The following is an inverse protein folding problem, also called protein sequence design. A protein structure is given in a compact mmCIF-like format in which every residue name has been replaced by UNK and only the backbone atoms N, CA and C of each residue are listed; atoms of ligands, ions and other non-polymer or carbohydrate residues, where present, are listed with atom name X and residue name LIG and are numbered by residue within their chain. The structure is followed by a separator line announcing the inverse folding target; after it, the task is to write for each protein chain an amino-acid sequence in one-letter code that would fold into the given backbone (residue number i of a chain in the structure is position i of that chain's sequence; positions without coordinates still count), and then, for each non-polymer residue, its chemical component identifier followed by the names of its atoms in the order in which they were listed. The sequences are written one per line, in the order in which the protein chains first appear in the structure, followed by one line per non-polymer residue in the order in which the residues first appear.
data_IF_951406373512
#
_entry.id   IF_951406373512
#
_cell.length_a   1.000
_cell.length_b   1.000
_cell.length_c   1.000
_cell.angle_alpha   90.00
_cell.angle_beta   90.00
_cell.angle_gamma   90.00
#
_symmetry.space_group_name_H-M   'P 1'
#
loop_
_entity.id
_entity.type
_entity.pdbx_description
1 polymer ?
#
# COMPACT_ATOMS: atom_id res chain seq x y z
N UNK A 1 12.92 7.32 8.65
CA UNK A 1 13.67 5.93 8.03
C UNK A 1 14.93 6.25 8.08
N UNK A 2 16.06 5.31 9.07
CA UNK A 2 17.39 5.54 9.36
C UNK A 2 17.87 5.52 7.92
N UNK A 3 17.30 4.79 7.22
CA UNK A 3 18.16 4.45 6.10
C UNK A 3 17.76 5.85 5.16
N UNK A 4 18.86 6.17 4.52
CA UNK A 4 19.04 7.19 3.35
C UNK A 4 19.91 8.24 3.84
N UNK A 5 20.03 9.68 2.60
CA UNK A 5 21.19 10.51 2.67
C UNK A 5 20.17 11.45 3.98
N UNK A 6 19.67 11.46 4.35
CA UNK A 6 19.39 12.52 5.74
C UNK A 6 19.89 12.21 6.86
N UNK A 7 20.60 13.61 7.51
CA UNK A 7 21.36 13.39 8.06
C UNK A 7 20.61 13.95 10.00
N UNK A 8 19.39 14.45 9.35
CA UNK A 8 18.55 14.83 10.27
C UNK A 8 17.00 14.23 10.54
N UNK A 9 16.95 13.57 11.62
CA UNK A 9 16.07 12.62 12.16
C UNK A 9 14.88 13.53 12.82
N UNK A 10 13.43 13.20 12.66
CA UNK A 10 12.47 13.96 13.70
C UNK A 10 11.58 12.37 14.04
N UNK A 11 11.42 12.53 14.90
CA UNK A 11 10.92 11.03 15.59
C UNK A 11 9.70 11.24 16.70
N UNK A 12 8.82 10.96 16.20
CA UNK A 12 7.57 11.33 17.11
C UNK A 12 7.45 9.96 18.24
N UNK A 13 7.03 10.37 19.65
CA UNK A 13 6.40 8.80 20.13
C UNK A 13 6.78 7.42 20.17
N UNK A 14 7.93 7.73 20.09
CA UNK A 14 8.55 6.78 19.85
C UNK A 14 8.01 5.33 20.93
N UNK A 15 8.09 5.82 21.95
CA UNK A 15 8.05 5.07 23.42
C UNK A 15 6.44 4.24 23.12
N UNK A 16 5.65 4.81 22.80
CA UNK A 16 4.37 4.54 22.77
C UNK A 16 4.04 3.33 22.50
N UNK A 17 3.10 2.24 23.23
CA UNK A 17 3.13 1.43 23.11
C UNK A 17 4.15 0.26 23.22
N UNK A 18 5.25 0.57 24.15
CA UNK A 18 6.66 -0.08 24.42
C UNK A 18 7.07 -0.28 25.56
N UNK A 19 7.87 -1.40 26.32
CA UNK A 19 8.27 -1.46 27.68
C UNK A 19 9.51 -0.32 28.10
N UNK A 20 9.56 -0.01 28.88
CA UNK A 20 10.91 0.85 29.50
C UNK A 20 12.20 0.09 29.37
N UNK A 21 12.40 -1.21 29.01
CA UNK A 21 13.26 -1.73 28.51
C UNK A 21 14.28 -1.67 26.97
N UNK A 22 13.04 -1.84 26.44
CA UNK A 22 12.70 -2.03 24.57
C UNK A 22 12.62 -0.10 24.47
N UNK A 23 12.21 0.41 25.26
CA UNK A 23 12.61 1.81 24.52
C UNK A 23 13.72 2.72 25.27
N UNK A 24 14.77 2.13 26.14
CA UNK A 24 15.89 2.29 26.48
C UNK A 24 16.83 1.85 25.50
N UNK A 25 16.78 0.21 24.67
CA UNK A 25 16.84 -0.46 23.62
C UNK A 25 16.90 0.13 22.08
N UNK A 26 16.06 0.83 21.87
CA UNK A 26 15.54 1.74 20.82
C UNK A 26 16.51 3.21 20.77
N UNK A 27 16.27 4.24 21.86
CA UNK A 27 17.07 5.36 21.84
C UNK A 27 18.30 4.79 22.21
N UNK A 28 19.09 3.97 22.58
CA UNK A 28 20.49 3.91 22.58
C UNK A 28 20.91 3.24 21.38
N UNK A 29 19.70 2.74 20.11
CA UNK A 29 20.61 2.66 19.23
C UNK A 29 20.43 3.71 18.18
N UNK A 30 19.09 4.26 18.17
CA UNK A 30 19.43 5.66 17.75
C UNK A 30 21.01 6.05 17.97
N UNK A 31 21.17 6.80 19.17
CA UNK A 31 22.22 6.92 19.79
C UNK A 31 23.31 6.70 18.80
N UNK A 32 24.12 5.64 18.66
CA UNK A 32 24.63 4.84 18.43
C UNK A 32 24.44 5.29 16.86
N UNK A 33 23.32 5.24 15.73
CA UNK A 33 23.21 5.38 14.67
C UNK A 33 23.84 6.89 14.09
N UNK A 34 23.33 8.14 14.94
CA UNK A 34 23.75 9.15 15.08
C UNK A 34 25.40 9.72 14.59
N UNK A 35 25.45 9.20 16.30
CA UNK A 35 26.92 9.64 16.04
C UNK A 35 27.87 8.45 15.42
N UNK A 36 27.52 7.53 14.04
CA UNK A 36 28.10 6.72 13.39
C UNK A 36 28.22 7.59 11.93
N UNK A 37 26.82 8.01 11.70
CA UNK A 37 26.02 8.98 10.62
C UNK A 37 26.79 10.49 10.82
N UNK A 38 27.29 10.76 11.82
CA UNK A 38 26.89 12.45 11.78
C UNK A 38 25.95 12.75 11.48
N UNK A 39 24.86 12.63 12.31
CA UNK A 39 23.40 12.93 12.34
C UNK A 39 23.21 13.61 13.51
N UNK A 40 21.78 14.47 13.32
CA UNK A 40 21.36 14.94 14.47
C UNK A 40 19.70 14.21 14.60
N UNK A 41 19.22 14.13 15.66
CA UNK A 41 18.22 13.17 15.73
C UNK A 41 16.87 14.14 16.95
N UNK A 42 15.52 14.69 16.85
CA UNK A 42 14.78 15.11 17.72
C UNK A 42 13.85 14.16 17.96
N UNK A 43 13.65 13.31 19.29
CA UNK A 43 13.37 12.21 19.76
C UNK A 43 12.36 13.10 20.80
N UNK A 44 10.47 12.86 20.38
CA UNK A 44 9.37 13.61 21.04
C UNK A 44 9.56 11.84 21.98
N UNK A 45 9.60 11.98 23.27
CA UNK A 45 8.86 10.81 24.34
C UNK A 45 7.92 10.94 25.45
N UNK A 46 7.52 9.95 25.51
CA UNK A 46 5.82 10.57 26.56
C UNK A 46 6.55 10.01 27.44
N UNK A 47 7.06 10.40 29.24
CA UNK A 47 7.24 9.81 30.26
C UNK A 47 8.47 8.57 29.72
N UNK A 48 9.61 9.29 30.22
CA UNK A 48 11.14 8.64 29.85
C UNK A 48 11.43 8.03 30.90
N UNK A 49 11.70 6.20 31.30
CA UNK A 49 12.49 6.19 32.35
C UNK A 49 13.90 6.81 32.33
N UNK A 50 14.22 6.92 33.96
CA UNK A 50 15.50 7.81 34.18
C UNK A 50 16.86 7.41 33.47
N UNK A 51 16.81 6.13 32.46
CA UNK A 51 17.96 5.57 32.40
C UNK A 51 17.97 6.04 30.73
N UNK A 52 16.68 5.55 30.14
CA UNK A 52 16.30 6.34 28.64
C UNK A 52 16.43 7.97 28.78
N UNK A 53 16.28 8.91 30.18
CA UNK A 53 16.48 10.14 30.11
C UNK A 53 17.60 10.22 30.16
N UNK A 54 18.62 9.57 30.82
CA UNK A 54 20.24 10.09 30.45
C UNK A 54 21.07 10.13 29.33
N UNK A 55 20.23 9.13 28.26
CA UNK A 55 20.88 8.81 27.41
C UNK A 55 20.95 10.12 26.26
N UNK A 56 20.08 11.12 26.40
CA UNK A 56 20.22 12.25 25.71
C UNK A 56 21.68 13.18 25.87
N UNK A 57 21.71 14.00 24.73
CA UNK A 57 22.53 14.81 25.11
C UNK A 57 22.04 16.53 25.71
N UNK A 58 20.79 16.69 24.90
CA UNK A 58 20.06 17.82 24.93
C UNK A 58 18.62 17.89 24.90
N UNK A 59 17.78 18.67 26.15
CA UNK A 59 16.49 18.06 26.64
C UNK A 59 15.84 19.26 26.74
N UNK A 60 15.12 18.97 25.51
CA UNK A 60 13.48 20.21 25.69
C UNK A 60 12.49 19.59 26.53
N UNK A 61 11.72 20.31 27.33
CA UNK A 61 10.42 20.44 28.10
C UNK A 61 9.65 21.65 27.29
N UNK A 62 8.70 21.11 27.55
CA UNK A 62 7.72 21.74 26.66
C UNK A 62 6.37 21.42 28.06
N UNK A 63 5.53 22.98 28.61
CA UNK A 63 4.18 22.49 29.02
C UNK A 63 3.40 23.66 28.48
N UNK A 64 1.73 23.40 28.27
CA UNK A 64 0.92 23.91 28.24
C UNK A 64 1.40 24.58 26.65
N UNK A 65 1.92 24.22 25.84
CA UNK A 65 2.36 24.52 24.53
C UNK A 65 3.37 25.81 24.90
N UNK A 66 4.17 25.75 25.54
CA UNK A 66 5.39 26.64 25.87
C UNK A 66 6.42 25.57 26.25
N UNK A 67 7.89 26.46 25.92
CA UNK A 67 8.95 25.41 26.23
C UNK A 67 9.64 26.05 27.48
N UNK A 68 9.20 25.66 28.62
CA UNK A 68 9.72 24.93 29.90
C UNK A 68 11.38 25.18 30.38
N UNK A 69 12.05 24.42 29.65
CA UNK A 69 13.29 24.28 29.83
C UNK A 69 13.85 23.83 27.99
N UNK A 70 14.84 24.80 27.78
CA UNK A 70 15.68 24.65 26.36
C UNK A 70 17.26 24.32 27.34
N UNK A 71 17.98 23.50 26.43
CA UNK A 71 19.39 23.41 26.51
C UNK A 71 20.17 24.97 26.85
N UNK A 72 21.08 25.22 27.17
CA UNK A 72 21.59 26.75 27.12
C UNK A 72 22.30 26.58 25.72
N UNK A 73 22.92 25.87 24.75
CA UNK A 73 23.35 26.16 23.79
C UNK A 73 22.06 26.76 22.82
N UNK A 74 20.87 26.36 23.02
CA UNK A 74 19.63 26.81 21.89
C UNK A 74 19.46 28.18 22.35
N UNK A 75 19.72 28.92 23.50
CA UNK A 75 19.11 30.24 23.63
C UNK A 75 20.14 31.00 22.55
N UNK A 76 20.81 30.83 21.65
CA UNK A 76 21.62 31.97 20.37
C UNK A 76 21.29 31.63 19.84
N UNK A 77 20.40 32.38 18.84
CA UNK A 77 20.19 32.59 17.56
C UNK A 77 21.42 32.25 16.71
N UNK A 78 20.96 31.03 16.00
CA UNK A 78 22.23 30.71 15.21
C UNK A 78 22.31 31.50 13.44
N UNK A 79 23.19 31.47 13.61
CA UNK A 79 23.79 32.44 12.49
C UNK A 79 23.68 31.15 11.05
N UNK A 80 23.17 32.21 10.66
CA UNK A 80 22.17 31.47 8.93
C UNK A 80 23.36 31.33 7.97
N UNK A 81 24.56 32.31 8.15
CA UNK A 81 25.76 32.28 7.44
C UNK A 81 26.68 31.22 7.36
N UNK A 82 26.66 30.47 8.72
CA UNK A 82 27.37 29.34 9.23
C UNK A 82 26.77 28.12 8.40
N UNK A 83 25.95 28.07 7.98
CA UNK A 83 24.63 26.87 7.05
C UNK A 83 25.66 26.25 5.61
N UNK A 84 25.65 24.74 6.06
CA UNK A 84 26.25 24.31 4.61
C UNK A 84 25.04 24.85 4.11
N UNK A 85 25.75 24.77 2.31
CA UNK A 85 24.94 24.45 1.17
C UNK A 85 23.97 23.28 1.04
N UNK A 86 24.22 22.08 1.16
CA UNK A 86 23.92 20.90 1.59
C UNK A 86 22.72 20.30 2.86
N UNK A 87 22.91 21.88 3.61
CA UNK A 87 21.81 21.50 4.72
C UNK A 87 20.47 21.32 4.31
N UNK A 88 19.98 21.83 3.21
CA UNK A 88 18.70 21.82 2.80
C UNK A 88 18.83 21.01 1.53
N UNK A 89 18.02 19.83 1.60
CA UNK A 89 17.50 19.23 0.03
C UNK A 89 16.74 19.60 -0.86
N UNK A 90 17.46 20.06 -1.92
CA UNK A 90 16.62 21.00 -3.09
C UNK A 90 16.18 20.27 -3.87
N UNK A 91 16.09 18.24 -3.54
CA UNK A 91 15.58 17.13 -4.22
C UNK A 91 14.11 16.85 -3.52
N UNK A 92 12.79 17.18 -4.15
CA UNK A 92 11.61 16.39 -3.10
C UNK A 92 11.89 14.91 -3.42
N UNK A 93 12.93 14.04 -4.47
CA UNK A 93 12.66 12.57 -4.32
C UNK A 93 14.73 12.68 -4.38
N UNK A 94 14.62 11.24 -3.70
CA UNK A 94 15.91 10.94 -3.52
C UNK A 94 16.78 9.95 -4.87
N UNK A 95 15.67 9.96 -5.48
CA UNK A 95 16.58 8.61 -7.09
C UNK A 95 15.45 9.23 -8.21
N UNK A 96 15.81 9.00 -9.02
CA UNK A 96 15.33 9.30 -10.63
C UNK A 96 13.77 8.66 -10.72
N UNK A 97 12.96 9.44 -11.53
CA UNK A 97 11.50 8.58 -11.31
C UNK A 97 11.30 7.24 -12.01
N UNK A 98 12.39 7.09 -13.59
CA UNK A 98 12.42 5.37 -13.91
C UNK A 98 12.98 4.52 -12.78
N UNK A 99 14.04 5.19 -11.77
CA UNK A 99 13.97 3.92 -10.80
C UNK A 99 13.19 3.85 -10.14
N UNK A 100 12.42 4.80 -9.27
CA UNK A 100 11.67 5.01 -8.38
C UNK A 100 10.47 4.25 -8.55
N UNK A 101 10.42 3.74 -10.51
CA UNK A 101 8.87 3.26 -10.96
C UNK A 101 9.50 2.32 -11.22
N UNK A 102 10.89 1.96 -11.15
CA UNK A 102 11.09 0.08 -11.62
C UNK A 102 11.09 -0.47 -10.33
N UNK A 103 11.70 0.30 -9.12
CA UNK A 103 11.30 -0.11 -7.61
C UNK A 103 9.85 -0.59 -7.37
N UNK A 104 9.30 0.44 -7.64
CA UNK A 104 7.56 0.46 -7.34
C UNK A 104 7.23 -1.14 -7.94
N UNK A 105 7.36 -1.19 -9.51
CA UNK A 105 6.91 -1.93 -9.83
C UNK A 105 7.67 -3.65 -9.26
N UNK A 106 9.00 -3.62 -9.26
CA UNK A 106 9.36 -4.93 -8.33
C UNK A 106 9.02 -5.07 -7.10
N UNK A 107 8.51 -4.13 -6.42
CA UNK A 107 7.63 -4.45 -5.05
C UNK A 107 6.25 -4.84 -5.02
N UNK A 108 5.72 -4.62 -6.20
CA UNK A 108 4.42 -4.69 -6.48
C UNK A 108 4.41 -6.48 -6.78
N UNK A 109 5.49 -6.86 -7.99
CA UNK A 109 5.21 -7.88 -8.75
C UNK A 109 5.79 -8.80 -7.45
N UNK A 110 6.69 -8.80 -6.43
CA UNK A 110 7.43 -9.28 -5.39
C UNK A 110 5.65 -9.74 -4.54
N UNK A 111 5.19 -8.34 -3.97
CA UNK A 111 3.85 -8.64 -3.33
C UNK A 111 2.77 -9.63 -3.27
N UNK A 112 2.52 -9.34 -5.26
CA UNK A 112 1.74 -10.58 -5.77
C UNK A 112 2.20 -11.86 -5.57
N UNK A 113 3.64 -12.09 -5.62
CA UNK A 113 3.97 -13.54 -5.76
C UNK A 113 3.74 -14.03 -4.56
N UNK A 114 4.33 -13.64 -3.46
CA UNK A 114 4.20 -13.79 -2.36
C UNK A 114 2.87 -13.83 -1.64
N UNK A 115 1.85 -13.54 -2.19
CA UNK A 115 0.41 -13.43 -1.66
C UNK A 115 -0.39 -14.11 -2.99
N UNK A 116 0.55 -14.76 -3.83
CA UNK A 116 -0.02 -15.90 -4.92
C UNK A 116 -1.09 -16.84 -4.31
N UNK A 117 -1.06 -17.08 -3.15
CA UNK A 117 -2.57 -18.15 -2.55
C UNK A 117 -3.92 -17.35 -3.19
N UNK A 118 -4.24 -16.11 -2.31
CA UNK A 118 -5.03 -14.95 -2.45
C UNK A 118 -5.52 -15.20 -3.88
N UNK A 119 -4.76 -14.95 -4.89
CA UNK A 119 -4.81 -14.77 -6.89
C UNK A 119 -5.45 -16.61 -6.85
N UNK A 120 -4.82 -17.43 -6.23
CA UNK A 120 -5.00 -19.27 -6.41
C UNK A 120 -6.52 -19.31 -5.99
N UNK A 121 -6.89 -19.16 -5.50
CA UNK A 121 -8.46 -19.34 -4.53
C UNK A 121 -9.42 -18.36 -5.03
N UNK A 122 -9.03 -17.47 -5.81
CA UNK A 122 -9.71 -16.46 -6.43
C UNK A 122 -10.07 -17.23 -7.31
N UNK A 123 -9.54 -18.17 -7.96
CA UNK A 123 -9.26 -18.61 -9.83
C UNK A 123 -10.02 -19.75 -9.46
N UNK A 124 -10.28 -20.18 -8.45
CA UNK A 124 -11.22 -21.47 -7.96
C UNK A 124 -12.53 -21.49 -7.78
N UNK A 125 -12.78 -20.02 -6.65
CA UNK A 125 -13.86 -19.66 -6.28
C UNK A 125 -14.59 -19.14 -7.65
N UNK A 126 -13.95 -18.73 -8.93
CA UNK A 126 -14.52 -18.00 -10.02
C UNK A 126 -15.10 -18.86 -10.83
N UNK A 127 -14.11 -20.45 -10.79
CA UNK A 127 -14.37 -21.97 -11.85
C UNK A 127 -15.54 -22.13 -10.92
N UNK A 128 -15.39 -22.36 -9.92
CA UNK A 128 -17.11 -23.40 -8.91
C UNK A 128 -18.47 -22.28 -9.40
N UNK A 129 -18.10 -20.84 -9.09
CA UNK A 129 -19.10 -19.73 -9.60
C UNK A 129 -19.60 -20.28 -11.16
N UNK A 130 -18.58 -20.39 -12.09
CA UNK A 130 -19.01 -20.47 -13.17
C UNK A 130 -19.52 -22.09 -13.24
N UNK A 131 -19.81 -22.80 -12.49
CA UNK A 131 -20.13 -24.14 -13.02
C UNK A 131 -21.38 -23.67 -12.39
N UNK A 132 -21.62 -22.97 -11.35
CA UNK A 132 -22.81 -23.27 -10.78
C UNK A 132 -24.16 -22.44 -11.98
N UNK A 133 -23.09 -21.16 -12.34
CA UNK A 133 -23.90 -20.48 -13.37
C UNK A 133 -24.03 -21.26 -14.68
N UNK A 134 -23.38 -21.93 -15.16
CA UNK A 134 -23.17 -23.43 -16.18
C UNK A 134 -24.59 -24.58 -16.01
N UNK A 135 -24.83 -24.83 -14.76
CA UNK A 135 -25.97 -25.53 -14.22
C UNK A 135 -27.24 -25.38 -14.45
N UNK A 136 -27.35 -24.01 -14.13
CA UNK A 136 -28.53 -23.04 -13.94
C UNK A 136 -28.97 -22.23 -15.20
N UNK A 137 -28.44 -22.39 -15.82
CA UNK A 137 -28.18 -21.92 -17.38
C UNK A 137 -28.19 -23.05 -18.71
N UNK A 138 -28.78 -24.00 -18.59
CA UNK A 138 -28.25 -25.29 -19.27
C UNK A 138 -28.91 -25.17 -20.72
N UNK A 139 -28.27 -24.59 -21.97
CA UNK A 139 -28.39 -24.97 -23.38
C UNK A 139 -29.85 -25.78 -23.38
N UNK A 140 -29.88 -26.92 -22.90
CA UNK A 140 -31.31 -28.08 -22.84
C UNK A 140 -32.89 -27.23 -22.50
N UNK A 141 -32.69 -26.22 -22.05
CA UNK A 141 -33.65 -25.79 -20.55
C UNK A 141 -33.98 -24.17 -21.42
N UNK A 142 -33.29 -23.54 -22.25
CA UNK A 142 -33.37 -22.50 -23.07
C UNK A 142 -33.57 -22.41 -25.07
N UNK A 143 -34.77 -22.30 -24.51
CA UNK A 143 -35.67 -22.43 -26.39
C UNK A 143 -35.25 -20.92 -26.67
N UNK A 144 -36.06 -20.91 -27.93
CA UNK A 144 -35.56 -19.85 -28.71
C UNK A 144 -36.43 -19.24 -29.25
N UNK A 145 -37.56 -19.94 -29.01
CA UNK A 145 -39.36 -19.74 -29.99
C UNK A 145 -40.07 -18.96 -29.76
N UNK A 146 -39.62 -18.26 -28.35
CA UNK A 146 -40.75 -17.38 -27.33
C UNK A 146 -39.89 -15.99 -27.14
N UNK A 147 -41.39 -14.63 -26.90
CA UNK A 147 -40.15 -13.77 -26.54
C UNK A 147 -40.06 -13.64 -24.31
N UNK A 148 -40.56 -14.71 -24.00
CA UNK A 148 -40.29 -15.63 -22.55
C UNK A 148 -39.03 -15.97 -22.43
N UNK A 149 -38.23 -16.63 -23.56
CA UNK A 149 -36.88 -17.48 -23.53
C UNK A 149 -36.14 -16.66 -23.69
N UNK A 150 -36.43 -14.99 -24.32
CA UNK A 150 -35.50 -13.89 -24.36
C UNK A 150 -35.28 -13.26 -22.98
N UNK A 151 -36.44 -13.22 -22.13
CA UNK A 151 -36.30 -12.82 -20.85
C UNK A 151 -34.83 -13.42 -20.00
N UNK A 152 -35.17 -15.14 -20.25
CA UNK A 152 -34.07 -15.47 -19.57
C UNK A 152 -32.48 -15.43 -19.86
N UNK A 153 -32.74 -15.40 -21.24
CA UNK A 153 -31.51 -15.44 -21.82
C UNK A 153 -30.80 -13.49 -21.40
N UNK A 154 -31.49 -12.69 -21.07
CA UNK A 154 -31.59 -11.74 -20.03
C UNK A 154 -30.90 -11.97 -18.92
N UNK A 155 -32.12 -12.37 -18.35
CA UNK A 155 -31.53 -12.79 -16.95
C UNK A 155 -29.73 -13.42 -16.84
N UNK A 156 -29.82 -14.45 -17.34
CA UNK A 156 -28.17 -14.73 -17.50
C UNK A 156 -27.43 -13.65 -17.77
N UNK A 157 -27.52 -12.69 -18.90
CA UNK A 157 -26.50 -11.85 -18.82
C UNK A 157 -26.76 -10.98 -17.77
N UNK A 158 -27.47 -10.76 -17.01
CA UNK A 158 -27.28 -10.03 -16.00
C UNK A 158 -27.00 -10.65 -14.61
N UNK A 159 -26.90 -11.75 -14.69
CA UNK A 159 -26.12 -12.63 -13.65
C UNK A 159 -25.09 -12.88 -13.51
N UNK A 160 -24.34 -12.85 -15.29
CA UNK A 160 -23.27 -12.84 -15.40
C UNK A 160 -22.53 -11.42 -15.09
N UNK A 161 -23.09 -10.53 -15.45
CA UNK A 161 -22.90 -9.22 -14.84
C UNK A 161 -22.52 -9.09 -13.70
N UNK A 162 -23.57 -8.83 -12.75
CA UNK A 162 -23.77 -9.24 -11.15
C UNK A 162 -22.19 -10.16 -11.04
N UNK A 163 -22.28 -11.60 -11.01
CA UNK A 163 -20.96 -12.14 -10.56
C UNK A 163 -19.45 -11.74 -10.73
N UNK A 164 -19.44 -10.94 -12.34
CA UNK A 164 -18.47 -10.61 -12.03
C UNK A 164 -18.06 -9.02 -11.55
N UNK A 165 -18.95 -8.58 -10.95
CA UNK A 165 -19.13 -7.04 -9.68
C UNK A 165 -18.62 -7.30 -8.73
N UNK A 166 -19.38 -8.66 -8.07
CA UNK A 166 -19.04 -9.12 -7.05
C UNK A 166 -17.70 -9.62 -6.39
N UNK A 167 -17.44 -10.47 -7.97
CA UNK A 167 -15.88 -10.48 -7.75
C UNK A 167 -14.75 -9.31 -7.54
N UNK A 168 -15.19 -8.18 -7.99
CA UNK A 168 -14.34 -7.33 -8.02
C UNK A 168 -13.94 -6.43 -6.67
N UNK A 169 -15.52 -6.35 -5.99
CA UNK A 169 -15.55 -6.30 -4.46
C UNK A 169 -14.44 -6.68 -3.73
N UNK A 170 -14.41 -7.88 -3.65
CA UNK A 170 -13.17 -8.85 -2.87
C UNK A 170 -11.58 -8.13 -3.36
N UNK A 171 -11.40 -7.47 -4.17
CA UNK A 171 -9.91 -6.84 -4.45
C UNK A 171 -9.72 -5.27 -4.04
N UNK A 172 -11.19 -5.17 -3.83
CA UNK A 172 -11.37 -3.64 -3.19
C UNK A 172 -10.93 -3.42 -1.85
N UNK A 173 -10.94 -4.44 -1.00
CA UNK A 173 -10.99 -4.40 0.03
C UNK A 173 -9.79 -4.94 0.50
N UNK A 174 -8.65 -5.31 -0.56
CA UNK A 174 -7.34 -5.87 -0.52
C UNK A 174 -6.98 -4.33 -0.84
N UNK A 175 -7.34 -3.58 -1.28
CA UNK A 175 -6.73 -2.22 -1.46
C UNK A 175 -6.66 -1.84 -0.88
N UNK A 176 -7.71 -1.09 0.12
CA UNK A 176 -8.60 -0.37 1.42
C UNK A 176 -6.86 -0.96 2.48
N UNK A 177 -6.72 -2.12 2.41
CA UNK A 177 -5.85 -2.19 3.63
C UNK A 177 -4.58 -2.07 3.48
N UNK A 178 -3.81 -1.76 2.06
CA UNK A 178 -2.53 -0.87 1.76
C UNK A 178 -2.92 0.27 1.39
N UNK A 179 -3.42 1.08 1.50
CA UNK A 179 -3.74 2.72 2.08
C UNK A 179 -2.78 3.17 2.97
N UNK A 180 -3.12 3.22 4.10
CA UNK A 180 -2.35 3.69 5.40
C UNK A 180 -0.65 3.33 4.96
N UNK A 181 -0.34 2.25 4.46
CA UNK A 181 0.74 1.95 4.18
C UNK A 181 1.32 2.66 2.88
N UNK A 182 0.56 3.51 2.11
CA UNK A 182 0.34 3.97 1.02
C UNK A 182 0.99 5.50 1.71
N UNK A 183 0.00 6.25 1.81
CA UNK A 183 0.21 7.89 2.48
C UNK A 183 1.21 7.98 3.67
N UNK A 184 1.55 6.87 4.66
CA UNK A 184 2.51 6.92 5.09
C UNK A 184 3.91 7.29 4.35
N UNK A 185 3.73 6.35 3.01
CA UNK A 185 5.65 6.25 2.64
C UNK A 185 5.67 7.67 1.56
N UNK A 186 3.94 8.34 1.06
CA UNK A 186 3.70 9.20 0.17
C UNK A 186 4.43 10.56 1.09
N UNK A 187 3.75 10.90 2.46
CA UNK A 187 3.62 11.98 3.01
C UNK A 187 5.53 11.92 3.23
N UNK A 188 6.13 11.03 3.58
CA UNK A 188 7.50 10.43 3.89
C UNK A 188 8.62 10.88 2.34
N UNK A 189 7.66 11.36 1.27
CA UNK A 189 8.03 11.35 0.23
C UNK A 189 9.28 10.19 -0.41
N UNK A 190 8.36 9.26 -0.05
CA UNK A 190 9.86 7.89 -0.57
C UNK A 190 9.00 8.47 -2.43
N UNK A 191 7.76 7.79 -2.82
CA UNK A 191 7.26 7.84 -4.37
C UNK A 191 6.33 8.90 -4.36
N UNK A 192 6.21 9.61 -6.09
CA UNK A 192 4.99 10.20 -6.03
C UNK A 192 3.87 9.10 -6.39
N UNK A 193 2.47 9.35 -5.89
CA UNK A 193 1.62 8.54 -6.36
C UNK A 193 1.01 7.69 -7.43
N UNK A 194 1.65 8.31 -8.71
CA UNK A 194 1.32 7.82 -10.26
C UNK A 194 2.45 6.75 -10.09
N UNK A 195 3.57 6.84 -9.29
CA UNK A 195 4.61 5.47 -9.31
C UNK A 195 4.22 4.35 -8.75
N UNK A 196 3.18 4.61 -7.75
CA UNK A 196 2.49 3.14 -7.07
C UNK A 196 1.74 2.96 -7.73
N UNK A 197 0.76 3.99 -8.27
CA UNK A 197 -1.01 3.30 -9.40
C UNK A 197 -0.26 2.84 -10.53
N UNK A 198 0.22 3.59 -11.36
CA UNK A 198 0.85 2.54 -12.91
C UNK A 198 0.61 1.41 -13.00
N UNK A 199 1.85 0.75 -11.76
CA UNK A 199 2.80 -0.49 -11.93
C UNK A 199 1.45 -1.50 -11.39
N UNK A 200 0.91 -1.06 -10.18
CA UNK A 200 -0.31 -1.47 -9.74
C UNK A 200 -1.32 -2.04 -10.77
N UNK A 201 -1.90 -1.27 -11.72
CA UNK A 201 -2.86 -1.06 -12.86
C UNK A 201 -2.41 -2.10 -13.97
N UNK A 202 -0.74 -2.09 -14.05
CA UNK A 202 -0.27 -2.77 -15.50
C UNK A 202 -0.28 -4.28 -15.34
N UNK A 203 0.21 -4.24 -13.87
CA UNK A 203 0.45 -6.21 -13.10
C UNK A 203 -1.20 -6.73 -12.82
N UNK A 204 -2.03 -5.82 -12.99
CA UNK A 204 -3.75 -6.14 -12.48
C UNK A 204 -4.57 -6.58 -14.06
N UNK A 205 -3.98 -5.91 -15.18
CA UNK A 205 -4.65 -6.14 -16.23
C UNK A 205 -4.72 -7.49 -16.83
N UNK A 206 -3.68 -8.03 -17.13
CA UNK A 206 -3.39 -9.71 -17.43
C UNK A 206 -4.01 -10.55 -16.96
N UNK A 207 -3.88 -10.12 -15.43
CA UNK A 207 -4.70 -10.88 -14.42
C UNK A 207 -6.20 -11.25 -14.63
N UNK A 208 -6.93 -9.88 -14.48
CA UNK A 208 -8.30 -9.95 -15.05
C UNK A 208 -8.47 -10.47 -16.43
N UNK A 209 -7.51 -10.07 -17.37
CA UNK A 209 -8.09 -10.96 -18.47
C UNK A 209 -8.40 -12.13 -19.07
N UNK A 210 -7.30 -12.79 -17.93
CA UNK A 210 -7.59 -14.14 -17.39
C UNK A 210 -8.22 -15.03 -17.00
N UNK A 211 -8.90 -13.85 -15.84
CA UNK A 211 -10.42 -14.48 -15.19
C UNK A 211 -11.88 -14.22 -16.23
N UNK A 212 -11.39 -13.69 -16.96
CA UNK A 212 -12.85 -13.19 -17.61
C UNK A 212 -12.69 -14.38 -18.63
N UNK A 213 -11.82 -14.25 -19.28
CA UNK A 213 -11.50 -15.38 -20.55
C UNK A 213 -11.75 -16.64 -19.80
N UNK A 214 -11.59 -17.04 -18.33
CA UNK A 214 -12.11 -18.57 -18.12
C UNK A 214 -13.15 -18.76 -17.79
N UNK A 215 -14.21 -17.57 -17.11
CA UNK A 215 -15.56 -17.53 -17.23
C UNK A 215 -16.32 -17.53 -18.73
N UNK A 216 -15.70 -16.61 -19.50
CA UNK A 216 -16.28 -16.84 -20.93
C UNK A 216 -16.73 -18.21 -21.29
N UNK A 217 -15.06 -18.55 -21.08
CA UNK A 217 -14.70 -19.87 -21.88
C UNK A 217 -15.84 -20.79 -21.55
N UNK A 218 -15.80 -20.84 -20.43
CA UNK A 218 -17.34 -21.57 -18.90
C UNK A 218 -18.79 -21.50 -20.11
N UNK A 219 -18.52 -20.46 -19.42
CA UNK A 219 -20.31 -20.33 -19.64
C UNK A 219 -20.68 -19.87 -21.04
N UNK A 220 -20.30 -19.49 -22.37
CA UNK A 220 -20.56 -18.79 -23.27
C UNK A 220 -21.27 -20.10 -24.34
N UNK A 221 -20.63 -20.82 -24.24
CA UNK A 221 -20.96 -22.43 -25.38
C UNK A 221 -22.25 -23.04 -24.92
N UNK A 222 -22.39 -22.88 -22.92
CA UNK A 222 -22.61 -23.71 -22.05
C UNK A 222 -24.50 -23.31 -22.03
N UNK A 223 -24.15 -21.89 -22.24
CA UNK A 223 -25.67 -21.17 -21.55
C UNK A 223 -26.13 -21.32 -23.52
N UNK A 224 -25.67 -21.53 -24.57
CA UNK A 224 -25.89 -21.44 -26.14
C UNK A 224 -25.88 -20.04 -26.56
N UNK A 225 -25.26 -19.08 -26.09
CA UNK A 225 -25.03 -17.76 -26.76
C UNK A 225 -24.71 -17.83 -28.19
N UNK A 226 -25.14 -16.56 -29.00
CA UNK A 226 -24.90 -17.19 -30.39
C UNK A 226 -23.26 -17.16 -30.74
N UNK A 227 -22.56 -17.89 -31.74
CA UNK A 227 -21.76 -18.01 -31.73
C UNK A 227 -21.10 -17.74 -32.80
N UNK A 228 -22.07 -17.10 -33.53
CA UNK A 228 -21.79 -16.46 -34.73
C UNK A 228 -21.54 -15.31 -35.10
N UNK A 229 -20.08 -14.60 -35.27
CA UNK A 229 -19.56 -13.67 -35.65
C UNK A 229 -20.14 -12.90 -37.08
N UNK A 230 -20.81 -13.38 -37.67
CA UNK A 230 -21.23 -12.84 -38.93
C UNK A 230 -23.16 -12.74 -38.76
N UNK A 231 -23.65 -11.92 -38.23
CA UNK A 231 -24.66 -11.11 -38.38
C UNK A 231 -25.55 -9.86 -38.24
#
# INVERSE_FOLDING_TARGET
MMVGPAREFFMDEISTGLDSSTTYQIVNSIRQSIHILEGTAVISLLKPAPETYDLFDDIILLSDEQIVKLGDEFVVPYDKSKSHPAALTTKRYGVSKKELLKACTAREYLLMKRNSFVYIFKMIQLTLMASITMTLFLRTEMHRNTTTDGVVFLGALFYAVIMIMFNGFSELALSIMKLPSFYKQRDLLFFPAWAYALPTWILKIPVTLVEVAIWVCMTYYVIGFEADVRR
#
